data_IF_132255632463
#
_entry.id   IF_132255632463
#
_cell.length_a   1.000
_cell.length_b   1.000
_cell.length_c   1.000
_cell.angle_alpha   90.00
_cell.angle_beta   90.00
_cell.angle_gamma   90.00
#
_symmetry.space_group_name_H-M   'P 1'
#
loop_
_entity.id
_entity.type
_entity.pdbx_description
1 polymer ?
#
# COMPACT_ATOMS: atom_id res chain seq x y z
N UNK A 1 -9.62 5.66 -0.30
CA UNK A 1 -10.84 5.92 -0.82
C UNK A 1 -10.57 5.72 -2.36
N UNK A 2 -10.05 6.43 -3.11
CA UNK A 2 -9.80 6.27 -4.88
C UNK A 2 -8.94 4.92 -5.57
N UNK A 3 -7.89 4.68 -4.20
CA UNK A 3 -7.74 3.48 -4.79
C UNK A 3 -7.96 2.08 -4.73
N UNK A 4 -8.30 2.29 -3.81
CA UNK A 4 -9.12 0.58 -3.44
C UNK A 4 -10.36 -0.07 -4.35
N UNK A 5 -11.05 1.02 -4.88
CA UNK A 5 -11.85 1.14 -5.81
C UNK A 5 -11.34 0.53 -7.54
N UNK A 6 -10.51 1.07 -8.03
CA UNK A 6 -9.93 1.03 -9.27
C UNK A 6 -9.11 -0.42 -9.37
N UNK A 7 -8.73 -1.36 -7.59
CA UNK A 7 -8.60 -2.99 -8.02
C UNK A 7 -9.56 -3.50 -8.36
N UNK A 8 -10.92 -3.18 -7.82
CA UNK A 8 -12.14 -3.96 -7.73
C UNK A 8 -13.00 -4.05 -9.19
N UNK A 9 -12.52 -3.08 -10.01
CA UNK A 9 -13.60 -2.85 -11.20
C UNK A 9 -13.20 -4.08 -11.94
N UNK A 10 -14.42 -4.06 -12.75
CA UNK A 10 -14.52 -5.68 -13.49
C UNK A 10 -13.29 -6.05 -14.88
N UNK A 11 -12.22 -5.28 -15.06
CA UNK A 11 -11.25 -5.54 -15.75
C UNK A 11 -10.01 -5.73 -14.95
N UNK A 12 -9.73 -5.69 -13.88
CA UNK A 12 -8.98 -6.23 -12.57
C UNK A 12 -9.00 -7.38 -12.38
N UNK A 13 -10.30 -7.92 -12.48
CA UNK A 13 -10.80 -9.26 -11.78
C UNK A 13 -10.73 -10.22 -12.64
N UNK A 14 -10.75 -10.31 -14.03
CA UNK A 14 -10.96 -10.83 -15.15
C UNK A 14 -9.02 -11.33 -15.17
N UNK A 15 -7.99 -10.37 -15.02
CA UNK A 15 -7.26 -9.98 -15.05
C UNK A 15 -6.18 -11.17 -13.77
N UNK A 16 -6.86 -10.63 -12.75
CA UNK A 16 -6.65 -11.68 -11.07
C UNK A 16 -6.56 -13.01 -11.59
N UNK A 17 -7.91 -13.51 -12.12
CA UNK A 17 -8.36 -14.81 -12.77
C UNK A 17 -7.25 -15.49 -13.52
N UNK A 18 -6.97 -14.82 -14.40
CA UNK A 18 -5.71 -15.13 -15.44
C UNK A 18 -4.87 -15.34 -14.73
N UNK A 19 -3.98 -14.88 -13.90
CA UNK A 19 -3.13 -14.90 -13.47
C UNK A 19 -3.11 -15.71 -12.40
N UNK A 20 -3.54 -16.36 -12.08
CA UNK A 20 -4.69 -17.06 -10.62
C UNK A 20 -4.24 -16.57 -9.20
N UNK A 21 -4.30 -15.28 -9.06
CA UNK A 21 -3.89 -14.39 -8.14
C UNK A 21 -5.23 -14.27 -7.09
N UNK A 22 -5.11 -15.30 -5.81
CA UNK A 22 -6.28 -15.14 -5.38
C UNK A 22 -6.17 -13.31 -4.62
N UNK A 23 -7.37 -13.02 -5.04
CA UNK A 23 -7.51 -11.40 -3.83
C UNK A 23 -7.85 -11.68 -3.09
N UNK A 24 -7.51 -11.01 -2.11
CA UNK A 24 -8.13 -10.97 -0.06
C UNK A 24 -9.15 -10.01 -0.40
N UNK A 25 -10.57 -10.56 0.41
CA UNK A 25 -11.69 -9.82 0.70
C UNK A 25 -10.83 -8.74 1.64
N UNK A 26 -11.36 -7.61 1.38
CA UNK A 26 -10.71 -6.47 2.56
C UNK A 26 -12.05 -5.72 2.79
N UNK A 27 -12.21 -5.55 4.25
CA UNK A 27 -13.37 -4.58 4.46
C UNK A 27 -13.53 -3.41 3.96
N UNK A 28 -14.58 -2.21 3.80
CA UNK A 28 -13.99 -1.38 3.34
C UNK A 28 -13.86 0.42 4.07
N UNK A 29 -13.86 -0.23 4.99
CA UNK A 29 -13.48 0.45 6.06
C UNK A 29 -12.00 0.38 7.12
N UNK A 30 -11.03 0.07 6.62
CA UNK A 30 -9.78 0.26 7.18
C UNK A 30 -8.52 0.62 6.65
N UNK A 31 -8.74 2.35 7.03
CA UNK A 31 -7.16 2.97 6.71
C UNK A 31 -6.20 2.34 8.08
N UNK A 32 -5.92 1.68 8.80
CA UNK A 32 -5.34 1.11 9.45
C UNK A 32 -4.61 -0.44 9.38
N UNK A 33 -5.22 -0.74 8.22
CA UNK A 33 -5.16 -2.33 7.63
C UNK A 33 -4.24 -2.07 6.26
N UNK A 34 -3.82 -0.82 5.86
CA UNK A 34 -2.91 -1.00 4.48
C UNK A 34 -1.52 -0.83 5.01
N UNK A 35 -0.87 -1.81 4.89
CA UNK A 35 0.51 -1.49 5.19
C UNK A 35 1.33 -0.33 3.53
N UNK A 36 0.42 -0.76 2.14
CA UNK A 36 0.75 -0.12 1.25
C UNK A 36 1.10 1.72 2.07
N UNK A 37 0.04 1.80 3.04
CA UNK A 37 -0.01 3.36 3.21
C UNK A 37 0.98 3.89 4.47
N UNK A 38 1.85 3.12 5.01
CA UNK A 38 2.41 3.15 5.89
C UNK A 38 3.51 3.26 4.63
N UNK A 39 4.33 2.10 4.05
CA UNK A 39 5.66 2.71 3.01
C UNK A 39 5.48 3.88 2.30
N UNK A 40 3.90 3.99 1.80
CA UNK A 40 3.88 5.12 0.67
C UNK A 40 3.96 6.26 1.37
N UNK A 41 3.91 6.36 2.64
CA UNK A 41 4.32 7.70 3.91
C UNK A 41 5.30 8.23 3.61
N UNK A 42 6.10 7.05 4.08
CA UNK A 42 7.52 7.30 4.02
C UNK A 42 8.62 7.51 2.53
N UNK A 43 7.59 6.90 1.37
CA UNK A 43 7.78 7.14 0.19
C UNK A 43 7.39 8.55 -0.13
N UNK A 44 6.65 9.36 -0.14
CA UNK A 44 6.43 10.68 -0.33
C UNK A 44 6.85 11.61 0.29
N UNK A 45 7.37 11.31 1.73
CA UNK A 45 7.79 12.13 2.91
C UNK A 45 9.50 12.48 2.19
N UNK A 46 10.69 11.25 1.74
CA UNK A 46 11.46 11.51 0.67
C UNK A 46 11.19 11.99 -0.40
N UNK A 47 10.17 11.74 -1.53
CA UNK A 47 10.08 12.53 -2.93
C UNK A 47 10.36 14.20 -2.84
N UNK A 48 9.36 14.55 -1.25
CA UNK A 48 9.54 15.72 -0.82
C UNK A 48 9.96 16.71 -0.62
N UNK A 49 10.95 15.76 0.28
CA UNK A 49 12.22 16.23 0.62
C UNK A 49 13.29 16.68 -0.18
N UNK A 50 13.21 15.93 -1.60
CA UNK A 50 13.81 16.02 -2.61
C UNK A 50 13.64 17.19 -3.51
N UNK A 51 12.53 18.28 -3.63
CA UNK A 51 12.00 19.17 -3.72
C UNK A 51 12.40 19.74 -5.32
N UNK A 52 11.99 18.49 -6.05
CA UNK A 52 11.82 18.55 -7.36
C UNK A 52 11.47 19.63 -7.87
N UNK A 53 12.18 20.19 -8.88
CA UNK A 53 11.70 21.57 -9.80
C UNK A 53 10.98 21.16 -11.08
N UNK A 54 11.20 20.19 -11.62
CA UNK A 54 10.82 19.54 -12.76
C UNK A 54 10.41 18.10 -12.72
N UNK A 55 10.00 17.89 -14.03
CA UNK A 55 8.98 16.23 -14.06
C UNK A 55 10.47 15.56 -13.90
N UNK A 56 11.74 15.30 -14.42
CA UNK A 56 12.35 14.77 -14.61
C UNK A 56 13.68 14.22 -13.06
N UNK A 57 13.73 15.56 -12.57
CA UNK A 57 14.53 15.70 -10.70
C UNK A 57 12.76 15.03 -10.65
N UNK A 58 11.92 14.89 -10.49
CA UNK A 58 10.93 14.07 -9.85
C UNK A 58 10.80 12.76 -10.36
N UNK A 59 11.01 12.56 -11.29
CA UNK A 59 11.33 10.49 -11.94
C UNK A 59 12.37 10.54 -10.97
N UNK A 60 13.44 10.98 -10.90
CA UNK A 60 14.36 10.48 -10.55
C UNK A 60 14.27 10.27 -8.78
N UNK A 61 14.11 11.45 -8.00
CA UNK A 61 13.35 11.43 -6.83
C UNK A 61 12.64 10.07 -6.44
N UNK A 62 11.68 9.75 -7.13
CA UNK A 62 10.42 8.36 -7.19
C UNK A 62 11.73 7.27 -7.59
N UNK A 63 12.38 7.00 -8.23
CA UNK A 63 13.03 6.27 -8.87
C UNK A 63 14.33 5.14 -7.46
N UNK A 64 14.80 6.97 -6.83
CA UNK A 64 15.70 6.97 -5.56
C UNK A 64 15.03 6.49 -4.54
N UNK A 65 13.98 7.12 -4.05
CA UNK A 65 13.55 7.05 -2.92
C UNK A 65 12.25 5.54 -2.63
N UNK A 66 12.07 4.46 -3.83
CA UNK A 66 11.75 3.51 -4.37
C UNK A 66 12.68 2.47 -4.17
N UNK A 67 13.88 2.90 -4.24
CA UNK A 67 15.10 1.74 -4.48
C UNK A 67 15.54 2.00 -2.81
N UNK A 68 15.67 2.52 -2.51
CA UNK A 68 16.01 2.86 -1.15
C UNK A 68 14.87 2.02 0.00
N UNK A 69 14.30 1.91 -0.43
CA UNK A 69 12.93 1.01 0.59
C UNK A 69 14.17 -0.72 0.92
N UNK A 70 14.20 -0.61 2.47
CA UNK A 70 15.00 -1.98 2.39
C UNK A 70 13.53 -3.27 2.35
N UNK A 71 14.38 -4.51 1.87
CA UNK A 71 13.89 -5.77 1.51
C UNK A 71 13.07 -6.01 3.07
N UNK A 72 13.52 -5.84 4.42
CA UNK A 72 13.16 -6.55 5.52
C UNK A 72 12.01 -5.39 6.07
N UNK A 73 12.03 -4.25 5.66
CA UNK A 73 11.19 -2.78 5.87
C UNK A 73 9.47 -3.37 4.84
N UNK A 74 9.68 -4.30 3.83
CA UNK A 74 8.56 -5.02 3.16
C UNK A 74 8.51 -6.14 4.11
N UNK A 75 9.26 -7.08 4.52
CA UNK A 75 9.10 -8.50 5.27
C UNK A 75 7.82 -7.67 6.82
N UNK A 76 8.91 -6.90 7.64
CA UNK A 76 8.10 -6.49 8.41
C UNK A 76 6.85 -6.04 8.61
N UNK A 77 6.40 -5.12 7.72
CA UNK A 77 5.04 -5.05 6.67
C UNK A 77 3.95 -6.12 6.86
N UNK A 78 4.65 -7.05 6.05
CA UNK A 78 4.02 -8.10 6.42
C UNK A 78 3.76 -9.02 7.37
N UNK A 79 4.78 -9.02 7.83
CA UNK A 79 4.62 -10.20 9.38
C UNK A 79 3.62 -9.31 10.08
N UNK A 80 3.54 -7.59 10.43
CA UNK A 80 2.65 -7.41 11.00
C UNK A 80 1.32 -7.40 10.79
N UNK A 81 1.23 -8.07 9.72
CA UNK A 81 -0.27 -8.29 9.33
C UNK A 81 -1.72 -8.85 9.89
N UNK A 82 -0.80 -9.69 10.24
CA UNK A 82 -2.24 -10.70 11.09
C UNK A 82 -2.53 -9.95 12.40
N UNK A 83 -1.23 -8.89 13.25
CA UNK A 83 -1.59 -8.17 14.42
C UNK A 83 -2.56 -6.73 14.09
N UNK A 84 -2.59 -6.43 12.45
CA UNK A 84 -2.94 -5.64 11.96
C UNK A 84 -4.96 -5.88 12.17
N UNK A 85 -4.97 -6.99 11.38
CA UNK A 85 -5.99 -7.79 11.21
C UNK A 85 -6.76 -8.41 12.87
N UNK A 86 -6.15 -8.56 13.73
CA UNK A 86 -6.54 -8.81 15.10
C UNK A 86 -6.97 -7.59 15.78
N UNK A 87 -5.81 -5.96 15.54
CA UNK A 87 -6.67 -4.84 15.69
C UNK A 87 -8.18 -4.17 15.43
N UNK A 88 -8.35 -4.75 14.18
CA UNK A 88 -9.47 -4.27 13.49
C UNK A 88 -10.81 -5.04 14.08
N UNK A 89 -10.58 -6.51 13.74
CA UNK A 89 -11.24 -7.03 14.58
C UNK A 89 -11.83 -6.86 15.88
N UNK A 90 -11.16 -6.61 16.88
CA UNK A 90 -11.47 -5.98 17.91
C UNK A 90 -12.09 -4.60 17.69
N UNK A 91 -11.90 -3.84 17.26
CA UNK A 91 -12.18 -2.12 16.98
C UNK A 91 -13.77 -2.77 16.66
N UNK A 92 -14.32 -3.40 15.76
CA UNK A 92 -15.34 -3.95 15.38
C UNK A 92 -15.94 -4.49 16.32
N UNK A 93 -15.51 -5.32 17.53
CA UNK A 93 -16.35 -6.11 18.40
C UNK A 93 -16.80 -5.10 19.49
N UNK A 94 -15.88 -3.79 19.51
CA UNK A 94 -16.17 -3.05 20.75
C UNK A 94 -16.59 -1.81 20.48
N UNK A 95 -17.10 -1.63 18.84
CA UNK A 95 -18.37 -0.50 18.22
C UNK A 95 -19.43 -1.25 18.28
#
# INVERSE_FOLDING_TARGET
PTFMTCMLLGLSASWFQTNKIKVMEWPDQSPVLNPRESLWEGHQNAVSEAKPRNAEELWKAVKSSWAGIPVHRCQKLVDSMQHRCEAVLKQWLYN
#
